data_IF_684374322312
#
_entry.id   IF_684374322312
#
_cell.length_a   1.000
_cell.length_b   1.000
_cell.length_c   1.000
_cell.angle_alpha   90.00
_cell.angle_beta   90.00
_cell.angle_gamma   90.00
#
_symmetry.space_group_name_H-M   'P 1'
#
loop_
_entity.id
_entity.type
_entity.pdbx_description
1 polymer ?
#
# COMPACT_ATOMS: atom_id res chain seq x y z
N UNK A 1 -2.25 34.04 -10.92
CA UNK A 1 -1.92 32.60 -10.40
C UNK A 1 -2.44 31.52 -11.46
N UNK A 2 -3.52 31.70 -12.61
CA UNK A 2 -4.00 30.75 -13.22
C UNK A 2 -3.17 29.94 -14.19
N UNK A 3 -2.11 31.09 -14.49
CA UNK A 3 -0.59 30.45 -15.39
C UNK A 3 0.45 29.88 -14.94
N UNK A 4 0.61 30.17 -13.62
CA UNK A 4 1.75 29.37 -12.56
C UNK A 4 1.35 27.41 -13.00
N UNK A 5 0.05 28.09 -12.08
CA UNK A 5 -0.58 26.62 -11.45
C UNK A 5 -0.89 25.39 -12.88
N UNK A 6 -0.67 25.73 -13.89
CA UNK A 6 -0.97 25.36 -15.24
C UNK A 6 0.41 25.03 -15.87
N UNK A 7 1.81 25.79 -15.48
CA UNK A 7 2.93 25.43 -16.04
C UNK A 7 3.36 24.59 -14.48
N UNK A 8 3.03 24.39 -13.18
CA UNK A 8 3.28 23.74 -12.41
C UNK A 8 2.68 22.20 -12.68
N UNK A 9 1.50 22.12 -13.22
CA UNK A 9 0.86 20.92 -13.28
C UNK A 9 1.47 19.96 -14.93
N UNK A 10 2.05 20.69 -15.61
CA UNK A 10 2.59 20.53 -17.16
C UNK A 10 3.95 20.04 -16.75
N UNK A 11 4.60 20.57 -15.72
CA UNK A 11 6.11 20.03 -15.41
C UNK A 11 6.25 18.76 -14.62
N UNK A 12 4.77 18.75 -13.64
CA UNK A 12 4.43 17.57 -12.44
C UNK A 12 2.78 17.12 -13.07
N UNK A 13 2.62 16.10 -13.74
CA UNK A 13 1.51 15.43 -14.22
C UNK A 13 1.31 14.40 -12.66
N UNK A 14 2.16 14.02 -12.51
CA UNK A 14 1.32 12.97 -11.02
C UNK A 14 0.81 14.21 -10.01
N UNK A 15 1.14 15.37 -10.07
CA UNK A 15 0.54 16.69 -8.73
C UNK A 15 -0.41 16.76 -9.89
N UNK A 16 -0.55 17.28 -10.70
CA UNK A 16 -1.58 17.19 -11.50
C UNK A 16 -3.06 16.37 -11.54
N UNK A 17 -2.38 15.18 -11.82
CA UNK A 17 -3.71 14.12 -11.26
C UNK A 17 -4.13 13.73 -9.99
N UNK A 18 -3.42 13.90 -8.61
CA UNK A 18 -3.78 14.06 -7.56
C UNK A 18 -4.69 15.54 -7.17
N UNK A 19 -4.49 16.37 -7.50
CA UNK A 19 -5.26 17.47 -7.54
C UNK A 19 -6.64 17.23 -8.17
N UNK A 20 -6.61 16.83 -9.87
CA UNK A 20 -7.81 16.53 -10.08
C UNK A 20 -8.23 15.20 -9.65
N UNK A 21 -8.48 14.37 -8.76
CA UNK A 21 -9.07 13.37 -7.99
C UNK A 21 -10.40 13.85 -7.34
N UNK A 22 -11.14 13.62 -7.39
CA UNK A 22 -12.69 14.36 -6.85
C UNK A 22 -12.96 13.42 -5.72
N UNK A 23 -13.05 12.06 -6.19
CA UNK A 23 -13.23 10.76 -5.58
C UNK A 23 -12.77 9.84 -5.01
N UNK A 24 -13.51 8.98 -3.86
CA UNK A 24 -12.55 7.98 -3.56
C UNK A 24 -11.59 6.55 -4.66
N UNK A 25 -12.64 6.41 -5.26
CA UNK A 25 -11.98 5.46 -6.24
C UNK A 25 -11.07 6.61 -7.10
N UNK A 26 -11.08 7.57 -7.30
CA UNK A 26 -10.10 8.38 -8.21
C UNK A 26 -9.12 8.47 -7.75
N UNK A 27 -9.16 8.53 -6.07
CA UNK A 27 -8.19 8.27 -5.27
C UNK A 27 -7.28 7.16 -5.19
N UNK A 28 -7.83 6.05 -5.08
CA UNK A 28 -7.94 4.62 -4.70
C UNK A 28 -6.59 4.26 -6.45
N UNK A 29 -7.39 5.11 -7.30
CA UNK A 29 -6.71 4.88 -8.65
C UNK A 29 -5.48 5.24 -8.63
N UNK A 30 -5.54 6.60 -8.08
CA UNK A 30 -4.22 7.45 -8.29
C UNK A 30 -3.13 6.93 -7.64
N UNK A 31 -3.65 6.20 -5.97
CA UNK A 31 -2.40 6.03 -5.03
C UNK A 31 -1.82 4.59 -5.56
N UNK A 32 -2.81 3.73 -6.60
CA UNK A 32 -2.24 2.20 -6.85
C UNK A 32 -1.17 2.67 -7.57
N UNK A 33 -1.21 3.30 -8.47
CA UNK A 33 0.00 3.67 -9.95
C UNK A 33 1.14 4.81 -9.25
N UNK A 34 0.74 5.72 -7.85
CA UNK A 34 1.70 5.69 -7.52
C UNK A 34 2.50 5.03 -6.43
N UNK A 35 2.19 4.28 -5.58
CA UNK A 35 2.63 3.02 -5.47
C UNK A 35 3.49 2.22 -6.12
N UNK A 36 2.82 1.77 -7.31
CA UNK A 36 3.74 0.93 -8.48
C UNK A 36 4.83 1.96 -8.65
N UNK A 37 4.83 3.53 -8.81
CA UNK A 37 6.56 3.76 -9.07
C UNK A 37 7.38 4.11 -7.99
N UNK A 38 6.73 3.79 -6.91
CA UNK A 38 7.65 4.03 -5.37
C UNK A 38 8.38 2.63 -5.58
N UNK A 39 7.16 1.23 -5.68
CA UNK A 39 7.90 -0.18 -5.55
C UNK A 39 8.99 -0.13 -6.45
N UNK A 40 9.11 0.71 -8.05
CA UNK A 40 9.72 0.35 -9.04
C UNK A 40 11.10 1.43 -8.53
N UNK A 41 11.15 2.29 -7.66
CA UNK A 41 11.96 3.14 -7.60
C UNK A 41 13.23 1.97 -6.07
N UNK A 42 12.41 1.26 -5.02
CA UNK A 42 12.58 0.66 -4.47
C UNK A 42 13.26 -0.63 -4.56
N UNK A 43 13.02 -0.96 -5.88
CA UNK A 43 13.49 -1.72 -6.82
C UNK A 43 14.62 -1.88 -7.41
N UNK A 44 14.60 -0.33 -7.83
CA UNK A 44 15.87 -0.18 -8.92
C UNK A 44 16.93 -0.19 -7.64
N UNK A 45 16.60 0.47 -6.42
CA UNK A 45 17.75 0.72 -5.29
C UNK A 45 18.27 -0.40 -4.37
N UNK A 46 17.43 -1.59 -4.93
CA UNK A 46 17.34 -3.19 -3.79
C UNK A 46 18.65 -3.06 -3.09
N UNK A 47 19.80 -3.11 -3.98
CA UNK A 47 21.15 -3.71 -3.30
C UNK A 47 21.51 -2.40 -2.14
N UNK A 48 21.14 -1.12 -2.57
CA UNK A 48 21.23 -0.57 -0.75
C UNK A 48 20.42 -0.78 0.11
N UNK A 49 19.04 -1.34 -0.09
CA UNK A 49 17.81 -1.59 0.77
C UNK A 49 17.86 -2.79 1.28
N UNK A 50 18.55 -4.22 1.33
CA UNK A 50 18.39 -5.53 1.12
C UNK A 50 18.81 -5.78 2.59
N UNK A 51 19.66 -4.71 3.28
CA UNK A 51 20.25 -5.11 4.68
C UNK A 51 19.16 -4.72 5.50
N UNK A 52 18.25 -3.46 5.02
CA UNK A 52 17.88 -2.27 5.99
C UNK A 52 16.35 -3.16 7.04
N UNK A 53 16.65 -2.49 7.86
CA UNK A 53 15.72 -3.31 9.00
C UNK A 53 13.91 -2.40 8.12
N UNK A 54 12.64 -3.37 8.63
CA UNK A 54 11.76 -2.90 7.95
C UNK A 54 11.15 -1.60 8.30
N UNK A 55 11.86 -0.83 9.62
CA UNK A 55 11.59 0.51 9.58
C UNK A 55 12.46 1.47 8.68
N UNK A 56 13.41 1.21 8.05
CA UNK A 56 13.84 1.76 7.19
C UNK A 56 13.73 1.72 6.10
N UNK A 57 12.79 0.63 5.46
CA UNK A 57 12.28 0.06 4.09
C UNK A 57 11.16 0.99 4.26
N UNK A 58 10.26 0.99 4.99
CA UNK A 58 8.89 1.63 5.28
C UNK A 58 8.97 3.33 5.70
N UNK A 59 10.00 3.61 6.22
CA UNK A 59 10.90 5.28 6.13
C UNK A 59 10.88 5.76 4.40
N UNK A 60 12.05 4.84 4.06
CA UNK A 60 12.26 5.24 2.47
C UNK A 60 10.71 4.93 1.59
N UNK A 61 10.11 4.24 2.14
CA UNK A 61 8.48 4.10 0.86
C UNK A 61 7.79 5.29 1.45
N UNK A 62 7.46 5.62 2.89
CA UNK A 62 6.67 7.15 3.32
C UNK A 62 7.39 8.55 2.57
N UNK A 63 8.55 8.59 2.79
CA UNK A 63 9.34 9.41 1.48
C UNK A 63 9.24 9.26 0.52
N UNK A 64 9.16 8.03 -0.17
CA UNK A 64 8.86 8.06 -2.04
C UNK A 64 7.37 8.35 -2.22
N UNK A 65 6.49 8.12 -1.48
CA UNK A 65 4.99 8.20 -1.67
C UNK A 65 5.04 10.10 -1.07
N UNK A 66 5.70 10.73 0.10
CA UNK A 66 5.10 11.51 -0.38
C UNK A 66 5.38 12.81 -1.35
N UNK A 67 4.35 13.62 -1.38
CA UNK A 67 4.53 14.76 -2.28
C UNK A 67 3.55 15.74 -1.96
N UNK A 68 3.81 16.60 -2.29
CA UNK A 68 2.73 17.92 -2.21
C UNK A 68 0.98 18.09 -2.30
N UNK A 69 0.59 17.44 -1.80
CA UNK A 69 -1.20 17.23 -1.52
C UNK A 69 -1.45 16.01 -1.22
N UNK A 70 -0.15 15.20 -0.35
CA UNK A 70 -0.69 13.98 -0.22
C UNK A 70 0.71 13.41 1.06
N UNK A 71 0.24 13.97 2.30
CA UNK A 71 1.05 13.17 3.32
C UNK A 71 0.68 11.79 3.59
N UNK A 72 2.15 11.60 3.82
CA UNK A 72 2.49 9.81 4.29
C UNK A 72 3.08 9.93 5.61
N UNK A 73 2.60 10.03 6.58
CA UNK A 73 3.03 9.68 8.31
C UNK A 73 3.53 8.47 8.63
N UNK A 74 4.80 8.43 9.19
CA UNK A 74 4.83 6.90 9.79
C UNK A 74 4.45 7.51 11.08
N UNK A 75 3.74 6.34 12.40
CA UNK A 75 3.42 6.68 13.17
C UNK A 75 5.13 5.53 14.13
N UNK A 76 6.37 6.54 14.36
CA UNK A 76 7.29 5.91 14.90
C UNK A 76 6.94 5.60 16.50
N UNK A 77 7.44 4.56 16.89
CA UNK A 77 7.72 3.71 18.04
C UNK A 77 6.23 3.15 18.52
N UNK A 78 6.13 1.67 18.91
CA UNK A 78 5.59 0.54 18.52
C UNK A 78 4.37 1.04 19.54
N UNK A 79 3.45 1.51 19.50
CA UNK A 79 2.05 1.61 20.48
C UNK A 79 1.20 0.70 20.17
N UNK A 80 0.96 -0.10 19.22
CA UNK A 80 -0.25 -0.12 18.32
C UNK A 80 -0.72 0.29 17.25
N UNK A 81 0.15 0.60 16.28
CA UNK A 81 -0.49 1.85 15.49
C UNK A 81 -0.09 1.64 14.09
N UNK A 82 -0.72 1.24 12.94
CA UNK A 82 -0.61 0.83 11.68
C UNK A 82 0.93 1.99 10.88
N UNK A 83 1.72 1.22 10.44
CA UNK A 83 3.22 1.37 9.44
C UNK A 83 3.27 2.81 8.89
N UNK A 84 1.53 3.36 8.00
CA UNK A 84 1.89 3.92 7.48
C UNK A 84 0.51 4.58 7.11
N UNK A 85 0.09 6.25 7.45
CA UNK A 85 -1.46 6.62 7.12
C UNK A 85 -1.35 7.29 5.78
N UNK A 86 -1.67 7.30 4.68
CA UNK A 86 -1.78 8.41 3.95
C UNK A 86 -2.59 9.30 3.60
N UNK A 87 -2.45 10.58 3.97
CA UNK A 87 -3.64 11.51 3.40
C UNK A 87 -3.63 12.40 2.50
N UNK A 88 -5.04 12.26 1.67
CA UNK A 88 -4.76 12.85 0.38
C UNK A 88 -5.40 14.63 0.82
N UNK A 89 -4.61 15.85 1.20
CA UNK A 89 -5.05 16.97 1.68
C UNK A 89 -5.09 17.53 0.76
N UNK A 90 -4.70 17.74 -0.65
CA UNK A 90 -5.20 18.30 -1.91
C UNK A 90 -7.01 18.50 -2.31
N UNK A 91 -7.96 17.39 -1.25
CA UNK A 91 -9.00 17.30 -1.57
C UNK A 91 -10.23 17.67 -0.89
N UNK A 92 -11.22 18.52 -1.45
CA UNK A 92 -12.09 18.87 -0.71
C UNK A 92 -12.74 17.72 0.60
N UNK A 93 -13.04 16.71 0.07
CA UNK A 93 -13.09 15.68 1.23
C UNK A 93 -11.83 14.87 1.21
N UNK A 94 -11.53 15.41 2.44
CA UNK A 94 -9.82 14.60 2.77
C UNK A 94 -9.66 13.09 2.22
N UNK A 95 -9.51 12.16 1.58
CA UNK A 95 -8.95 10.83 1.30
C UNK A 95 -8.42 10.09 2.68
N UNK A 96 -8.45 9.16 3.36
CA UNK A 96 -6.94 8.27 3.66
C UNK A 96 -7.37 6.82 3.72
N UNK A 97 -5.93 6.65 3.24
CA UNK A 97 -5.56 5.04 3.34
C UNK A 97 -4.76 4.47 4.46
N UNK A 98 -4.68 3.61 4.95
CA UNK A 98 -3.76 2.73 5.86
C UNK A 98 -2.91 1.57 5.10
N UNK A 99 -1.98 1.55 5.31
CA UNK A 99 -0.57 0.41 4.94
C UNK A 99 0.01 -0.15 6.11
N UNK A 100 -0.28 -1.41 6.08
CA UNK A 100 1.05 -2.51 6.97
C UNK A 100 1.85 -2.46 6.50
N UNK A 101 3.28 -2.64 6.89
CA UNK A 101 4.74 -2.84 5.95
C UNK A 101 5.44 -3.75 6.60
N UNK A 102 5.49 -5.18 5.86
CA UNK A 102 6.21 -6.06 6.43
C UNK A 102 7.73 -6.76 6.23
N UNK A 103 8.38 -6.88 6.65
CA UNK A 103 9.43 -8.03 5.57
C UNK A 103 8.76 -9.51 5.47
N UNK A 104 8.76 -9.89 4.11
CA UNK A 104 7.88 -11.42 4.10
C UNK A 104 8.54 -12.59 4.95
N UNK A 105 7.76 -13.39 5.63
CA UNK A 105 8.51 -14.24 6.79
C UNK A 105 7.27 -15.50 6.65
N UNK A 106 6.51 -15.74 5.41
CA UNK A 106 5.74 -16.93 5.21
C UNK A 106 4.16 -16.50 5.24
N UNK A 107 2.74 -17.13 4.81
CA UNK A 107 1.83 -17.24 5.22
C UNK A 107 1.27 -16.55 6.61
N UNK A 108 1.59 -16.88 7.17
CA UNK A 108 1.26 -16.66 8.67
C UNK A 108 1.63 -15.33 9.08
N UNK A 109 3.03 -14.41 8.53
CA UNK A 109 3.39 -13.38 8.89
C UNK A 109 2.26 -12.63 8.13
N UNK A 110 1.84 -12.70 6.83
CA UNK A 110 0.76 -12.45 5.65
C UNK A 110 -0.27 -12.18 6.71
N UNK A 111 -1.00 -13.46 6.92
CA UNK A 111 -2.09 -13.19 7.76
C UNK A 111 -1.88 -11.59 8.71
N UNK A 112 -1.08 -11.94 9.58
CA UNK A 112 -1.05 -11.28 10.97
C UNK A 112 -0.80 -9.92 10.48
N UNK A 113 -0.17 -9.26 9.44
CA UNK A 113 -0.10 -7.61 8.75
C UNK A 113 -1.64 -7.53 8.40
N UNK A 114 -2.40 -8.87 7.68
CA UNK A 114 -3.96 -8.27 7.24
C UNK A 114 -4.64 -8.26 8.78
N UNK A 115 -4.45 -8.95 9.59
CA UNK A 115 -5.22 -9.01 11.02
C UNK A 115 -4.78 -7.30 11.40
N UNK A 116 -3.65 -7.22 11.49
CA UNK A 116 -2.91 -5.54 11.83
C UNK A 116 -4.30 -4.51 11.03
N UNK A 117 -3.69 -4.10 10.00
CA UNK A 117 -4.51 -3.69 9.23
C UNK A 117 -5.96 -3.41 9.58
N UNK A 118 -6.64 -4.83 8.84
CA UNK A 118 -7.99 -4.96 8.99
C UNK A 118 -8.68 -5.05 10.50
N UNK A 119 -8.52 -5.03 11.02
CA UNK A 119 -9.10 -6.10 12.34
C UNK A 119 -8.38 -4.77 13.74
N UNK A 120 -7.48 -4.25 13.46
CA UNK A 120 -6.63 -3.31 14.33
C UNK A 120 -6.71 -1.84 14.45
N UNK A 121 -6.62 -1.28 12.98
CA UNK A 121 -6.00 0.34 12.61
C UNK A 121 -7.65 0.27 11.71
N UNK A 122 -7.62 -0.69 11.04
CA UNK A 122 -9.09 0.06 10.56
C UNK A 122 -10.28 0.05 11.07
N UNK A 123 -11.15 1.28 11.10
CA UNK A 123 -12.41 1.81 11.80
C UNK A 123 -13.39 0.75 10.28
N UNK A 124 -13.27 0.21 9.57
CA UNK A 124 -14.11 -0.03 8.28
C UNK A 124 -15.19 1.15 7.61
N UNK A 125 -14.29 2.67 7.78
CA UNK A 125 -14.99 3.83 6.95
C UNK A 125 -14.20 4.04 5.77
N UNK A 126 -12.77 3.14 5.79
CA UNK A 126 -12.17 3.26 4.57
C UNK A 126 -12.52 1.76 3.70
N UNK A 127 -13.04 1.64 2.81
CA UNK A 127 -13.39 1.20 1.93
C UNK A 127 -11.41 -0.05 1.71
N UNK A 128 -10.63 0.83 1.89
CA UNK A 128 -9.60 0.41 0.70
C UNK A 128 -8.30 0.22 2.00
N UNK A 129 -7.56 -0.40 2.05
CA UNK A 129 -6.26 -0.06 2.50
C UNK A 129 -5.06 -1.39 1.83
N UNK A 130 -3.83 -1.06 2.46
CA UNK A 130 -2.60 -1.79 1.44
C UNK A 130 -1.48 -2.86 2.46
N UNK A 131 -1.10 -3.99 2.05
CA UNK A 131 -0.29 -4.74 2.59
C UNK A 131 0.97 -4.67 1.85
N UNK A 132 2.15 -3.84 2.23
CA UNK A 132 3.28 -4.25 1.97
C UNK A 132 4.06 -5.31 2.35
N UNK A 133 4.56 -5.80 1.65
CA UNK A 133 5.77 -6.96 1.66
C UNK A 133 6.94 -7.03 1.36
N UNK A 134 8.30 -6.65 1.67
CA UNK A 134 9.72 -6.91 1.23
C UNK A 134 10.14 -8.12 1.23
N UNK A 135 10.76 -8.64 -0.30
CA UNK A 135 11.00 -9.61 -0.25
C UNK A 135 12.66 -9.65 -0.74
N UNK A 136 13.29 -10.19 0.78
CA UNK A 136 15.05 -10.26 0.64
C UNK A 136 14.73 -11.72 0.22
N UNK A 137 14.56 -12.17 -0.56
CA UNK A 137 15.02 -13.89 -0.83
C UNK A 137 14.37 -13.99 -2.44
N UNK A 138 15.22 -14.78 -3.44
CA UNK A 138 14.84 -14.78 -4.65
C UNK A 138 13.31 -15.63 -4.90
N UNK A 139 13.11 -15.55 -6.20
CA UNK A 139 11.79 -16.34 -6.29
C UNK A 139 10.38 -15.42 -6.12
N UNK A 140 10.53 -13.95 -6.61
CA UNK A 140 9.29 -13.68 -5.61
C UNK A 140 7.95 -13.96 -6.68
N UNK A 141 7.98 -14.15 -7.48
CA UNK A 141 6.68 -14.56 -8.54
C UNK A 141 6.41 -16.35 -7.71
N UNK A 142 6.69 -17.04 -7.80
CA UNK A 142 6.57 -18.14 -7.21
C UNK A 142 5.89 -17.99 -5.59
N UNK A 143 6.74 -17.38 -4.61
CA UNK A 143 5.87 -16.94 -3.68
C UNK A 143 5.34 -16.42 -3.46
N UNK A 144 5.05 -15.51 -4.36
CA UNK A 144 3.57 -14.42 -4.36
C UNK A 144 2.31 -15.45 -4.85
N UNK A 145 2.63 -16.39 -5.91
CA UNK A 145 1.25 -17.12 -6.31
C UNK A 145 1.24 -18.32 -5.17
N UNK A 146 2.16 -18.86 -4.50
CA UNK A 146 1.75 -19.47 -3.66
C UNK A 146 1.44 -19.08 -2.26
N UNK A 147 1.74 -17.75 -2.08
CA UNK A 147 0.71 -17.00 -0.96
C UNK A 147 -0.96 -16.84 -1.31
N UNK A 148 -1.19 -16.39 -2.63
CA UNK A 148 -2.55 -16.20 -2.76
C UNK A 148 -2.75 -17.47 -2.78
N UNK A 149 -2.72 -18.71 -3.67
CA UNK A 149 -3.03 -19.86 -3.35
C UNK A 149 -3.47 -20.32 -1.97
N UNK A 150 -2.65 -19.67 -1.09
CA UNK A 150 -2.72 -20.41 0.39
C UNK A 150 -4.07 -19.28 0.75
N UNK A 151 -3.93 -17.88 1.16
CA UNK A 151 -4.70 -17.14 1.05
C UNK A 151 -6.17 -17.81 0.58
N UNK A 152 -6.35 -18.26 -0.73
CA UNK A 152 -7.26 -18.64 -1.26
C UNK A 152 -7.90 -20.34 -0.49
N UNK A 153 -7.37 -20.88 0.01
CA UNK A 153 -7.29 -21.82 0.47
C UNK A 153 -8.17 -21.92 1.74
N UNK A 154 -7.53 -21.04 2.32
CA UNK A 154 -7.53 -20.61 4.31
C UNK A 154 -8.79 -19.66 4.20
N UNK A 155 -8.54 -18.46 3.29
CA UNK A 155 -9.44 -17.18 3.58
C UNK A 155 -9.02 -16.32 5.13
N UNK A 156 -7.79 -16.20 5.27
CA UNK A 156 -7.64 -15.90 6.23
C UNK A 156 -8.02 -14.64 6.51
N UNK A 157 -8.54 -13.78 7.99
CA UNK A 157 -8.73 -12.96 8.68
C UNK A 157 -10.19 -12.24 7.96
N UNK A 158 -10.87 -13.49 7.78
CA UNK A 158 -12.52 -13.07 7.57
C UNK A 158 -12.51 -12.86 5.55
N UNK A 159 -11.57 -13.49 5.22
CA UNK A 159 -11.40 -13.06 3.19
C UNK A 159 -12.81 -13.36 3.10
N UNK A 160 -13.40 -12.57 2.04
CA UNK A 160 -14.68 -12.69 1.18
C UNK A 160 -14.40 -13.10 -0.28
N UNK A 161 -14.30 -14.42 -0.57
CA UNK A 161 -14.21 -14.99 -1.98
C UNK A 161 -12.16 -15.21 -2.09
N UNK A 162 -12.20 -15.19 -3.32
CA UNK A 162 -10.42 -15.70 -4.00
C UNK A 162 -10.12 -14.19 -4.09
N UNK A 163 -8.53 -14.51 -4.28
CA UNK A 163 -7.87 -13.01 -4.66
C UNK A 163 -8.09 -12.87 -5.94
N UNK A 164 -8.31 -11.82 -6.32
CA UNK A 164 -8.49 -10.94 -7.61
C UNK A 164 -6.68 -10.32 -7.99
N UNK A 165 -6.49 -10.52 -9.62
CA UNK A 165 -5.38 -9.89 -10.19
C UNK A 165 -5.39 -8.57 -9.80
N UNK A 166 -4.74 -7.77 -9.68
CA UNK A 166 -3.95 -6.07 -9.98
C UNK A 166 -2.66 -6.19 -10.84
N UNK A 167 -2.91 -4.81 -11.32
CA UNK A 167 -2.50 -4.54 -12.62
C UNK A 167 -0.77 -4.15 -11.99
N UNK A 168 -0.68 -3.85 -10.88
CA UNK A 168 0.81 -3.59 -10.60
C UNK A 168 1.93 -5.38 -10.60
N UNK A 169 2.64 -5.19 -10.94
CA UNK A 169 3.28 -6.65 -11.13
C UNK A 169 3.52 -7.41 -9.72
N UNK A 170 3.17 -8.37 -9.66
CA UNK A 170 3.43 -9.45 -8.31
C UNK A 170 2.34 -8.61 -7.41
N UNK A 171 1.21 -7.92 -7.30
CA UNK A 171 0.44 -7.36 -6.61
C UNK A 171 -1.47 -8.21 -6.53
N UNK A 172 -1.73 -8.13 -6.06
CA UNK A 172 -3.15 -8.70 -5.89
C UNK A 172 -3.94 -8.02 -4.89
N UNK A 173 -5.44 -8.71 -5.27
CA UNK A 173 -6.23 -7.69 -4.21
C UNK A 173 -6.80 -9.05 -3.19
N UNK A 174 -7.17 -8.36 -2.47
CA UNK A 174 -8.37 -9.36 -1.18
C UNK A 174 -9.32 -8.56 -1.12
N UNK A 175 -10.41 -9.35 -0.63
CA UNK A 175 -11.64 -8.30 0.72
C UNK A 175 -12.27 -9.61 1.35
N UNK A 176 -11.54 -8.67 2.46
CA UNK A 176 -12.25 -8.78 4.34
C UNK A 176 -13.25 -8.02 4.87
N UNK A 177 -13.84 -9.11 5.85
CA UNK A 177 -15.18 -8.56 6.32
C UNK A 177 -14.31 -8.02 7.43
N UNK A 178 -15.18 -6.83 8.34
CA UNK A 178 -14.75 -6.10 8.65
C UNK A 178 -15.72 -6.30 10.06
N UNK A 179 -15.43 -6.10 11.46
CA UNK A 179 -16.18 -5.72 12.51
C UNK A 179 -17.58 -5.16 12.33
N UNK A 180 -17.49 -3.90 11.61
CA UNK A 180 -18.52 -3.16 11.44
C UNK A 180 -19.66 -4.00 9.91
N UNK A 181 -19.02 -4.48 9.76
CA UNK A 181 -19.85 -5.48 8.16
C UNK A 181 -19.10 -5.10 7.09
N UNK A 182 -18.68 -3.97 6.90
CA UNK A 182 -18.24 -3.13 5.76
C UNK A 182 -17.07 -4.44 5.14
N UNK A 183 -16.77 -4.17 3.93
CA UNK A 183 -15.97 -5.03 3.37
C UNK A 183 -14.39 -4.07 2.85
N UNK A 184 -13.44 -4.43 3.69
CA UNK A 184 -12.25 -3.89 3.29
C UNK A 184 -11.45 -4.59 2.21
N UNK A 185 -10.93 -3.53 1.11
CA UNK A 185 -10.13 -4.07 0.01
C UNK A 185 -8.87 -3.87 0.13
N UNK A 186 -8.04 -5.21 0.32
CA UNK A 186 -6.50 -5.15 0.87
C UNK A 186 -5.73 -5.30 -0.39
N UNK A 187 -4.69 -4.22 -0.87
CA UNK A 187 -4.11 -4.56 -1.98
C UNK A 187 -2.75 -5.15 -1.66
N UNK A 188 -2.54 -6.02 -1.66
CA UNK A 188 -1.50 -6.55 -1.66
C UNK A 188 -0.05 -6.78 -2.24
N UNK A 189 0.57 -5.19 -2.13
CA UNK A 189 2.04 -5.00 -3.11
C UNK A 189 3.22 -5.57 -2.54
N UNK A 190 3.77 -6.22 -3.60
CA UNK A 190 4.88 -7.25 -2.76
C UNK A 190 6.32 -6.50 -3.83
N UNK A 191 7.18 -6.32 -2.89
CA UNK A 191 8.47 -5.42 -3.16
C UNK A 191 9.63 -6.27 -3.25
N UNK A 192 10.29 -6.70 -4.52
CA UNK A 192 11.32 -7.39 -4.66
C UNK A 192 12.97 -6.52 -4.69
N UNK A 193 13.47 -6.40 -3.39
CA UNK A 193 14.59 -6.63 -2.55
C UNK A 193 15.98 -7.32 -2.92
N UNK A 194 15.59 -8.60 -3.54
CA UNK A 194 16.42 -9.71 -3.88
C UNK A 194 16.68 -10.10 -5.17
N UNK A 195 18.33 -8.49 -5.66
CA UNK A 195 18.37 -8.24 -6.88
C UNK A 195 19.80 -8.36 -6.96
#
# INVERSE_FOLDING_TARGET
MGDSLKTLFGWFPVLRKLFQTRTAEEFDDFLDRHFEDCVQRMEAEAHYLTTDSEEKLSAFLAATLSMPGLAVTREGYSNGRVDLTIKAESMVLPEQRLAEAKIYAGPAYHAQAIEQLVSRYSTGRQSRGYVVEYFKKPGIADLVLRLRKKADADLPVHQHGVTCDHPMKWAYVSNHKHVSAELIHVVHVNVNLHR
#
